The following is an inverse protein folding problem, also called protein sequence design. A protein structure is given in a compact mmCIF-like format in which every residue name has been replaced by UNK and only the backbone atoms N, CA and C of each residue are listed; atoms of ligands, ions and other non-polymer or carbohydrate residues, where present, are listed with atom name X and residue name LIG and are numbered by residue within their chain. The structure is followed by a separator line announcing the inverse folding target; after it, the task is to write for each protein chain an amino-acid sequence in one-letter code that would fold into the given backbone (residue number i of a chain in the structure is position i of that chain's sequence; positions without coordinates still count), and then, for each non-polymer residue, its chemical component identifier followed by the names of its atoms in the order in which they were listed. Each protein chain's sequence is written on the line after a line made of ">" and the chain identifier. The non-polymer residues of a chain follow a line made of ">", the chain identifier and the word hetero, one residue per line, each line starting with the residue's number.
data_IF_583975626280
#
_entry.id   IF_583975626280
#
_cell.length_a   1.000
_cell.length_b   1.000
_cell.length_c   1.000
_cell.angle_alpha   90.00
_cell.angle_beta   90.00
_cell.angle_gamma   90.00
#
_symmetry.space_group_name_H-M   'P 1'
#
loop_
_entity.id
_entity.type
_entity.pdbx_description
1 polymer ?
#
# COMPACT_ATOMS: atom_id res chain seq x y z
N UNK A 1 -10.35 11.93 -28.88
CA UNK A 1 -11.35 11.31 -27.91
C UNK A 1 -10.50 10.62 -26.71
N UNK A 2 -10.73 11.41 -25.79
CA UNK A 2 -9.84 10.96 -24.28
C UNK A 2 -11.10 10.34 -23.98
N UNK A 3 -10.29 8.65 -23.68
CA UNK A 3 -11.29 7.91 -22.79
C UNK A 3 -10.78 8.33 -21.49
N UNK A 4 -12.17 9.04 -20.79
CA UNK A 4 -11.93 8.64 -19.25
C UNK A 4 -11.92 7.45 -18.71
N UNK A 5 -11.13 6.93 -18.12
CA UNK A 5 -11.17 5.51 -17.28
C UNK A 5 -11.77 6.38 -15.86
N UNK A 6 -13.02 6.51 -15.95
CA UNK A 6 -13.55 6.73 -14.70
C UNK A 6 -14.32 5.72 -14.13
N UNK A 7 -13.34 4.89 -13.10
CA UNK A 7 -13.89 4.09 -12.14
C UNK A 7 -14.87 5.14 -11.51
N UNK A 8 -16.05 4.50 -11.21
CA UNK A 8 -17.22 4.92 -10.30
C UNK A 8 -16.28 4.86 -9.11
N UNK A 9 -16.75 5.07 -7.76
CA UNK A 9 -16.10 4.80 -6.59
C UNK A 9 -16.45 3.49 -6.30
N UNK A 10 -16.18 2.73 -6.06
CA UNK A 10 -16.49 1.47 -5.24
C UNK A 10 -17.45 2.04 -3.82
N UNK A 11 -18.46 1.18 -3.93
CA UNK A 11 -19.29 1.62 -2.68
C UNK A 11 -18.43 1.11 -1.33
N UNK A 12 -18.75 1.96 0.04
CA UNK A 12 -18.11 1.12 1.08
C UNK A 12 -18.37 -0.58 1.73
N UNK A 13 -19.44 -0.82 0.63
CA UNK A 13 -20.22 -2.07 1.31
C UNK A 13 -20.06 -2.90 0.14
N UNK A 14 -18.79 -2.97 -0.39
CA UNK A 14 -18.89 -3.68 -1.74
C UNK A 14 -18.79 -5.21 -0.83
N UNK A 15 -19.24 -6.41 -1.32
CA UNK A 15 -19.36 -7.59 -0.97
C UNK A 15 -17.67 -8.41 -1.69
N UNK A 16 -17.48 -7.54 -2.19
CA UNK A 16 -16.34 -8.06 -3.48
C UNK A 16 -15.07 -8.72 -2.08
N UNK A 17 -14.18 -10.05 -3.59
CA UNK A 17 -13.81 -10.32 -2.22
C UNK A 17 -11.55 -9.94 -3.50
N UNK A 18 -11.11 -10.21 -2.46
CA UNK A 18 -9.87 -9.92 -3.29
C UNK A 18 -9.47 -10.71 -4.34
N UNK A 19 -9.76 -11.34 -4.69
CA UNK A 19 -9.93 -12.81 -5.31
C UNK A 19 -10.74 -12.25 -6.56
N UNK A 20 -11.57 -11.73 -6.95
CA UNK A 20 -11.87 -10.98 -7.57
C UNK A 20 -11.64 -9.79 -8.31
N UNK A 21 -11.44 -9.15 -7.55
CA UNK A 21 -10.17 -7.58 -7.31
C UNK A 21 -9.32 -8.06 -8.33
N UNK A 22 -8.43 -8.74 -7.83
CA UNK A 22 -7.18 -9.16 -8.25
C UNK A 22 -7.38 -10.00 -9.91
N UNK A 23 -8.16 -10.79 -9.79
CA UNK A 23 -8.93 -11.23 -11.20
C UNK A 23 -8.84 -10.35 -12.62
N UNK A 24 -9.70 -9.26 -12.12
CA UNK A 24 -10.28 -8.06 -13.14
C UNK A 24 -9.17 -7.37 -13.13
N UNK A 25 -8.40 -6.86 -12.16
CA UNK A 25 -6.67 -6.22 -12.12
C UNK A 25 -5.91 -7.01 -13.01
N UNK A 26 -5.92 -8.15 -13.41
CA UNK A 26 -4.49 -8.64 -13.88
C UNK A 26 -5.44 -8.73 -15.44
N UNK A 27 -7.13 -9.33 -15.34
CA UNK A 27 -7.41 -9.12 -17.15
C UNK A 27 -7.13 -8.14 -17.88
N UNK A 28 -7.61 -6.80 -16.69
CA UNK A 28 -7.55 -5.20 -17.70
C UNK A 28 -5.83 -4.86 -17.79
N UNK A 29 -5.03 -5.26 -17.18
CA UNK A 29 -3.76 -5.13 -16.97
C UNK A 29 -3.06 -5.70 -17.95
N UNK A 30 -3.31 -7.17 -18.58
CA UNK A 30 -2.65 -7.34 -19.81
C UNK A 30 -3.07 -6.98 -20.79
N UNK A 31 -4.33 -6.50 -21.15
CA UNK A 31 -4.81 -5.86 -22.15
C UNK A 31 -4.38 -4.35 -22.77
N UNK A 32 -3.52 -3.77 -21.88
CA UNK A 32 -2.54 -2.57 -22.08
C UNK A 32 -1.78 -3.08 -22.50
N UNK A 33 -1.55 -2.64 -23.39
CA UNK A 33 -0.04 -2.65 -24.27
C UNK A 33 1.52 -2.43 -23.50
N UNK A 34 1.54 -1.01 -22.47
CA UNK A 34 1.97 -0.69 -21.79
C UNK A 34 2.11 -1.74 -20.24
N UNK A 35 1.54 -2.37 -20.22
CA UNK A 35 1.63 -3.37 -18.74
C UNK A 35 1.57 -4.88 -19.51
N UNK A 36 1.87 -5.29 -20.97
CA UNK A 36 1.72 -6.43 -21.63
C UNK A 36 3.12 -7.43 -21.16
N UNK A 37 3.37 -8.36 -20.49
CA UNK A 37 4.37 -9.37 -20.32
C UNK A 37 5.40 -8.15 -19.09
N UNK A 38 4.64 -8.08 -18.01
CA UNK A 38 5.10 -7.32 -17.04
C UNK A 38 4.56 -8.75 -16.01
N UNK A 39 5.28 -8.73 -14.49
CA UNK A 39 4.55 -9.86 -13.60
C UNK A 39 4.27 -8.92 -12.86
N UNK A 40 2.69 -9.25 -12.34
CA UNK A 40 2.30 -8.86 -11.62
C UNK A 40 2.64 -9.40 -10.00
N UNK A 41 2.78 -8.91 -9.07
CA UNK A 41 2.99 -8.85 -7.45
C UNK A 41 1.77 -8.01 -7.06
N UNK A 42 0.66 -8.96 -6.59
CA UNK A 42 -0.43 -8.99 -5.47
C UNK A 42 0.09 -8.43 -4.25
N UNK A 43 -1.32 -8.24 -3.87
CA UNK A 43 -1.33 -8.06 -2.41
C UNK A 43 -1.33 -9.12 -1.15
N UNK A 44 -1.05 -8.89 0.01
CA UNK A 44 -0.62 -10.35 0.88
C UNK A 44 -1.14 -9.91 2.19
N UNK A 45 -2.04 -11.51 2.44
CA UNK A 45 -2.65 -11.01 3.66
C UNK A 45 -3.79 -11.77 3.96
N UNK A 46 -4.83 -11.45 5.04
CA UNK A 46 -6.19 -12.08 4.88
C UNK A 46 -6.83 -10.95 5.24
N UNK A 47 -8.43 -11.35 4.85
CA UNK A 47 -9.32 -10.48 5.26
C UNK A 47 -9.47 -10.16 6.40
N UNK A 48 -9.61 -9.46 7.12
CA UNK A 48 -10.04 -8.81 8.48
C UNK A 48 -8.66 -8.44 8.73
N UNK A 49 -7.53 -8.46 8.61
CA UNK A 49 -6.44 -8.17 8.72
C UNK A 49 -6.36 -6.84 9.65
N UNK A 50 -6.03 -6.28 10.62
CA UNK A 50 -6.47 -5.01 11.60
C UNK A 50 -5.23 -4.11 11.05
N UNK A 51 -4.55 -4.22 10.34
CA UNK A 51 -3.26 -3.17 9.77
C UNK A 51 -3.20 -3.77 8.45
N UNK A 52 -3.05 -2.69 7.46
CA UNK A 52 -2.95 -2.58 5.94
C UNK A 52 -1.71 -1.72 6.35
N UNK A 53 -0.62 -2.50 5.00
CA UNK A 53 0.77 -1.34 4.79
C UNK A 53 0.38 -1.37 3.31
N UNK A 54 0.60 -0.20 2.73
CA UNK A 54 0.51 0.27 1.53
C UNK A 54 1.79 1.06 0.98
N UNK A 55 2.65 0.27 0.17
CA UNK A 55 3.97 0.54 -0.41
C UNK A 55 4.13 1.21 -2.01
N UNK A 56 4.49 1.73 -2.56
CA UNK A 56 4.46 2.50 -3.80
C UNK A 56 4.33 1.63 -5.01
N UNK A 57 5.47 0.29 -5.04
CA UNK A 57 5.99 -0.46 -6.29
C UNK A 57 6.48 -1.84 -5.81
N UNK A 58 6.17 -2.94 -6.24
CA UNK A 58 7.59 -4.22 -6.05
C UNK A 58 8.54 -3.86 -6.49
N UNK A 59 10.08 -4.52 -5.32
CA UNK A 59 11.18 -3.92 -6.12
C UNK A 59 11.38 -5.42 -6.67
N UNK A 60 12.88 -6.05 -7.31
CA UNK A 60 13.55 -7.20 -7.46
C UNK A 60 13.28 -8.25 -6.95
N UNK A 61 13.64 -8.00 -5.46
CA UNK A 61 13.10 -9.84 -4.83
C UNK A 61 12.02 -9.89 -4.68
N UNK A 62 10.85 -8.71 -4.77
CA UNK A 62 9.55 -9.23 -4.88
C UNK A 62 9.50 -9.97 -5.98
N UNK A 63 9.31 -9.55 -6.70
CA UNK A 63 9.30 -10.31 -8.30
C UNK A 63 10.01 -11.82 -8.41
N UNK A 64 11.10 -11.84 -8.23
CA UNK A 64 11.62 -13.59 -7.41
C UNK A 64 10.93 -14.05 -6.75
N UNK A 65 10.53 -13.40 -6.01
CA UNK A 65 9.48 -14.03 -4.74
C UNK A 65 8.38 -14.53 -5.19
N UNK A 66 7.46 -13.65 -5.88
CA UNK A 66 6.13 -13.51 -6.20
C UNK A 66 5.29 -12.62 -5.06
N UNK A 67 6.18 -12.13 -4.23
CA UNK A 67 5.43 -11.32 -2.73
C UNK A 67 5.80 -10.34 -2.59
N UNK A 68 5.01 -9.27 -1.85
CA UNK A 68 5.34 -7.73 -1.68
C UNK A 68 6.17 -7.92 -0.31
N UNK A 69 7.23 -6.87 -0.41
CA UNK A 69 8.17 -6.26 0.63
C UNK A 69 8.84 -7.65 0.79
N UNK A 70 10.35 -8.18 -0.26
CA UNK A 70 10.53 -8.82 0.36
C UNK A 70 12.50 -8.68 0.24
N UNK A 71 13.34 -9.36 0.60
CA UNK A 71 14.30 -8.57 0.32
C UNK A 71 14.79 -7.77 1.74
N UNK A 72 15.85 -6.53 1.95
CA UNK A 72 16.19 -6.15 2.57
C UNK A 72 15.04 -5.06 3.09
N UNK A 73 14.37 -4.62 2.53
CA UNK A 73 13.26 -3.51 2.13
C UNK A 73 12.24 -4.18 3.32
N UNK A 74 12.33 -5.68 2.93
CA UNK A 74 11.09 -6.42 2.99
C UNK A 74 11.45 -6.97 4.97
N UNK A 75 13.24 -7.12 5.26
CA UNK A 75 13.44 -7.35 6.39
C UNK A 75 13.64 -6.08 7.58
N UNK A 76 13.10 -5.33 6.74
CA UNK A 76 13.00 -4.26 7.31
C UNK A 76 11.56 -3.61 8.24
N UNK A 77 11.10 -3.99 7.09
CA UNK A 77 9.65 -4.13 7.45
C UNK A 77 9.10 -4.97 8.88
N UNK A 78 9.63 -5.90 8.18
CA UNK A 78 8.83 -7.00 9.58
C UNK A 78 9.97 -6.39 10.80
N UNK A 79 10.99 -6.21 11.08
CA UNK A 79 11.27 -5.84 12.33
C UNK A 79 10.82 -4.97 12.86
N UNK A 80 10.46 -3.71 12.02
CA UNK A 80 9.40 -2.46 12.40
C UNK A 80 8.22 -2.92 12.83
N UNK A 81 7.52 -4.27 12.11
CA UNK A 81 6.28 -4.97 12.75
C UNK A 81 6.65 -5.66 13.92
N UNK A 82 7.39 -6.24 14.26
CA UNK A 82 7.81 -7.23 15.54
C UNK A 82 8.15 -6.31 16.46
N UNK A 83 8.52 -4.80 16.28
CA UNK A 83 8.99 -4.22 17.56
C UNK A 83 7.43 -2.99 17.93
N UNK A 84 6.24 -3.40 17.58
CA UNK A 84 5.11 -3.18 18.04
C UNK A 84 4.02 -4.75 17.89
N UNK A 85 4.55 -5.52 17.98
CA UNK A 85 4.18 -7.00 18.34
C UNK A 85 2.94 -7.91 17.50
N UNK A 86 3.64 -7.26 16.59
CA UNK A 86 2.96 -7.77 14.66
C UNK A 86 4.11 -8.71 14.23
N UNK A 87 3.07 -9.66 13.29
CA UNK A 87 3.80 -10.79 12.66
C UNK A 87 3.55 -10.09 10.84
N UNK A 88 4.30 -10.41 10.32
CA UNK A 88 3.81 -10.08 9.21
C UNK A 88 2.45 -10.85 8.51
N UNK A 89 2.17 -11.90 9.23
CA UNK A 89 1.12 -12.89 8.24
C UNK A 89 -0.13 -12.43 9.18
N UNK A 90 -0.52 -10.86 9.96
CA UNK A 90 -0.90 -10.36 10.97
C UNK A 90 -1.85 -9.02 9.90
N UNK A 91 -1.31 -9.09 9.37
CA UNK A 91 -1.13 -8.08 7.94
C UNK A 91 -1.46 -7.52 7.12
N UNK A 92 -2.15 -6.93 6.00
CA UNK A 92 -1.91 -7.17 4.75
C UNK A 92 -1.51 -6.18 3.81
N UNK A 93 -0.48 -6.45 3.07
CA UNK A 93 0.68 -5.92 2.73
C UNK A 93 0.36 -5.73 1.27
N UNK A 94 0.34 -4.20 0.53
CA UNK A 94 0.09 -4.45 -0.54
C UNK A 94 0.91 -3.19 -1.28
N UNK A 95 0.99 -2.77 -3.00
CA UNK A 95 1.57 -1.89 -3.25
C UNK A 95 0.70 -1.20 -3.85
N UNK A 96 0.78 0.14 -4.50
CA UNK A 96 -0.40 1.10 -5.14
C UNK A 96 0.08 0.12 -6.55
N UNK A 97 1.04 0.21 -6.95
CA UNK A 97 1.28 -0.32 -8.63
C UNK A 97 1.69 -1.84 -8.14
N UNK A 98 1.43 -2.62 -8.53
CA UNK A 98 1.31 -4.24 -8.62
C UNK A 98 2.61 -4.38 -9.72
N UNK A 99 3.08 -4.03 -10.28
CA UNK A 99 4.50 -4.36 -11.13
C UNK A 99 5.65 -3.45 -10.55
N UNK A 100 6.77 -4.25 -10.69
CA UNK A 100 8.14 -3.24 -10.79
C UNK A 100 8.14 -2.31 -11.66
N UNK A 101 8.58 -1.23 -11.21
CA UNK A 101 8.79 0.17 -12.32
C UNK A 101 9.39 0.90 -11.58
N UNK A 102 10.41 1.58 -12.32
CA UNK A 102 11.52 2.40 -12.62
C UNK A 102 10.44 3.95 -12.31
N UNK A 103 10.98 5.03 -11.27
CA UNK A 103 10.29 6.18 -11.13
C UNK A 103 9.46 6.76 -12.66
N UNK A 104 10.44 6.92 -13.31
CA UNK A 104 10.06 7.71 -14.83
C UNK A 104 8.74 6.77 -15.33
N UNK A 105 8.42 5.75 -14.78
CA UNK A 105 7.48 4.52 -15.32
C UNK A 105 6.00 4.84 -14.47
N UNK A 106 5.80 5.47 -13.52
CA UNK A 106 5.13 6.18 -12.97
C UNK A 106 4.52 7.12 -12.80
N UNK A 107 3.86 6.94 -14.03
CA UNK A 107 3.50 8.15 -14.47
C UNK A 107 1.61 8.18 -13.99
N UNK A 108 0.94 9.20 -14.37
CA UNK A 108 -0.03 9.54 -13.73
C UNK A 108 -1.13 9.08 -14.03
N UNK A 109 -0.88 8.12 -15.42
CA UNK A 109 -1.98 7.17 -16.12
C UNK A 109 -2.15 6.00 -15.20
N UNK A 110 -0.42 5.29 -15.19
CA UNK A 110 -0.19 4.24 -14.19
C UNK A 110 -0.88 3.97 -12.76
N UNK A 111 -0.75 5.42 -12.08
CA UNK A 111 -1.00 5.47 -11.45
C UNK A 111 -3.03 5.64 -11.25
N UNK A 112 -3.29 6.57 -11.81
CA UNK A 112 -4.75 6.58 -12.07
C UNK A 112 -5.44 5.15 -12.50
N UNK A 113 -5.12 3.74 -13.21
CA UNK A 113 -5.34 2.48 -13.48
C UNK A 113 -5.08 1.90 -11.79
N UNK A 114 -4.34 2.09 -11.68
CA UNK A 114 -3.96 0.89 -10.54
C UNK A 114 -5.07 1.54 -9.09
N UNK A 115 -4.80 2.83 -8.72
CA UNK A 115 -5.43 3.42 -7.64
C UNK A 115 -7.01 2.88 -6.89
N UNK A 116 -7.99 2.19 -8.00
CA UNK A 116 -9.40 2.14 -7.60
C UNK A 116 -9.28 1.09 -7.45
N UNK A 117 -8.23 -0.10 -7.73
CA UNK A 117 -7.71 -1.32 -6.90
C UNK A 117 -7.74 -1.06 -6.13
N UNK A 118 -6.88 -0.61 -5.39
CA UNK A 118 -6.09 -0.31 -4.36
C UNK A 118 -7.32 0.05 -3.36
N UNK A 119 -7.87 0.67 -3.53
CA UNK A 119 -9.07 1.50 -2.60
C UNK A 119 -10.20 0.03 -3.03
N UNK A 120 -10.17 -0.35 -3.66
CA UNK A 120 -11.31 -1.97 -3.07
C UNK A 120 -10.66 -2.93 -2.31
N UNK A 121 -9.33 -3.32 -2.87
CA UNK A 121 -8.50 -3.76 -1.45
C UNK A 121 -8.82 -3.79 -0.22
N UNK A 122 -8.44 -2.17 -0.09
CA UNK A 122 -8.90 -1.90 1.03
C UNK A 122 -9.84 -2.05 2.13
N UNK A 123 -11.31 -1.83 0.84
CA UNK A 123 -12.58 -2.47 1.07
C UNK A 123 -12.62 -3.17 1.68
N UNK A 124 -12.17 -4.17 0.67
CA UNK A 124 -12.90 -5.83 1.14
C UNK A 124 -11.71 -6.47 2.55
N UNK A 125 -10.46 -5.82 2.46
CA UNK A 125 -9.62 -6.55 3.85
C UNK A 125 -10.19 -5.74 4.92
N UNK A 126 -11.21 -4.47 5.07
CA UNK A 126 -12.00 -3.41 6.49
C UNK A 126 -10.90 -3.39 7.26
N UNK A 127 -9.20 -2.99 7.09
CA UNK A 127 -8.31 -2.96 8.11
C UNK A 127 -8.70 -1.69 8.93
N UNK A 128 -8.34 -1.90 10.34
CA UNK A 128 -8.92 -0.70 11.41
C UNK A 128 -7.71 0.22 11.16
N UNK A 129 -6.56 0.13 10.94
CA UNK A 129 -5.53 1.16 10.02
C UNK A 129 -5.06 0.89 9.07
N UNK A 130 -4.59 1.77 8.33
CA UNK A 130 -4.34 1.82 7.00
C UNK A 130 -2.52 2.57 7.18
N UNK A 131 -1.37 1.87 7.00
CA UNK A 131 -0.82 2.91 7.05
C UNK A 131 0.24 2.83 5.45
N UNK A 132 0.09 3.85 5.06
CA UNK A 132 0.83 4.73 3.81
C UNK A 132 2.76 4.60 4.06
N UNK A 133 3.25 3.96 3.21
CA UNK A 133 4.39 4.00 3.15
C UNK A 133 4.93 4.64 1.89
N UNK A 134 5.48 6.14 2.25
CA UNK A 134 5.97 7.26 1.11
C UNK A 134 5.06 8.36 0.81
N UNK A 135 5.41 9.10 -0.32
CA UNK A 135 5.06 10.16 -0.70
C UNK A 135 3.67 9.45 -1.76
N UNK A 136 3.75 8.39 -2.53
CA UNK A 136 3.21 8.00 -3.42
C UNK A 136 1.43 7.62 -2.92
N UNK A 137 1.99 6.29 -2.04
CA UNK A 137 1.15 5.28 -1.34
C UNK A 137 -0.03 6.97 -0.69
N UNK A 138 0.40 7.48 0.01
CA UNK A 138 -0.27 8.38 0.86
C UNK A 138 -1.03 9.45 -0.20
N UNK A 139 -0.41 9.77 -1.47
CA UNK A 139 -1.20 10.52 -2.25
C UNK A 139 -2.18 9.64 -3.02
N UNK A 140 -1.93 8.66 -3.18
CA UNK A 140 -2.93 7.55 -4.00
C UNK A 140 -4.22 7.46 -3.08
N UNK A 141 -4.30 7.54 -1.97
CA UNK A 141 -5.60 7.19 -0.79
C UNK A 141 -6.09 8.36 -0.19
N UNK A 142 -5.17 9.52 0.04
CA UNK A 142 -5.43 10.56 0.47
C UNK A 142 -5.79 11.88 -0.83
N UNK A 143 -5.44 11.91 -1.63
CA UNK A 143 -5.42 12.84 -3.00
C UNK A 143 -4.80 13.98 -2.46
N UNK A 144 -3.49 14.01 -1.36
CA UNK A 144 -3.19 14.98 -0.97
C UNK A 144 -1.63 15.02 -1.97
N UNK A 145 -1.58 16.95 -1.80
CA UNK A 145 -0.24 17.58 -2.56
C UNK A 145 0.70 17.74 -1.75
N UNK A 146 0.89 17.40 -0.37
CA UNK A 146 1.64 17.60 0.48
C UNK A 146 2.83 16.33 0.77
N UNK A 147 4.33 17.14 0.50
CA UNK A 147 4.89 15.39 0.81
C UNK A 147 5.20 15.02 2.32
N UNK A 148 5.79 13.67 2.10
CA UNK A 148 5.56 12.85 3.28
C UNK A 148 5.94 13.62 4.51
N UNK A 149 7.11 14.28 4.67
CA UNK A 149 7.82 15.18 5.25
C UNK A 149 6.91 15.93 6.44
N UNK A 150 5.67 16.33 6.20
CA UNK A 150 4.85 17.08 6.18
C UNK A 150 3.64 16.54 7.01
N UNK A 151 3.65 15.06 6.45
CA UNK A 151 1.99 14.66 6.99
C UNK A 151 2.91 13.04 7.33
N UNK A 152 4.09 12.29 7.71
CA UNK A 152 4.73 11.37 8.48
C UNK A 152 3.57 11.83 9.85
N UNK A 153 3.41 10.62 11.00
CA UNK A 153 3.08 11.22 12.05
C UNK A 153 1.71 11.86 12.74
N UNK A 154 1.12 12.26 11.78
CA UNK A 154 -0.03 13.09 11.76
C UNK A 154 -1.36 12.17 11.22
N UNK A 155 -2.50 11.53 12.04
CA UNK A 155 -3.52 10.39 11.69
C UNK A 155 -4.13 11.44 10.93
N UNK A 156 -4.70 10.45 9.68
CA UNK A 156 -5.58 10.99 8.62
C UNK A 156 -6.84 9.95 9.13
N UNK A 157 -8.34 10.74 8.02
CA UNK A 157 -9.05 10.01 8.14
C UNK A 157 -9.13 9.47 6.75
N UNK A 158 -9.00 8.07 6.31
CA UNK A 158 -9.56 7.39 5.34
C UNK A 158 -10.76 6.80 5.03
N UNK A 159 -12.12 7.51 4.39
CA UNK A 159 -13.05 6.73 4.77
C UNK A 159 -13.75 6.23 5.54
N UNK A 160 -13.35 7.19 7.01
CA UNK A 160 -13.78 6.31 8.16
C UNK A 160 -12.94 5.38 8.77
N UNK A 161 -11.70 5.30 8.06
CA UNK A 161 -10.26 4.21 8.33
C UNK A 161 -9.37 5.15 8.84
N UNK A 162 -8.82 5.18 10.02
CA UNK A 162 -7.38 5.77 10.71
C UNK A 162 -6.29 5.51 9.66
N UNK A 163 -5.41 6.32 8.97
CA UNK A 163 -4.59 6.29 8.04
C UNK A 163 -3.61 7.28 8.67
N UNK A 164 -2.29 6.51 9.10
CA UNK A 164 -0.95 6.77 9.54
C UNK A 164 0.24 7.06 7.95
N UNK A 165 0.55 8.16 7.72
CA UNK A 165 1.11 8.23 6.89
C UNK A 165 3.01 7.99 7.70
N UNK A 166 3.77 7.28 6.58
CA UNK A 166 5.43 7.44 7.10
C UNK A 166 6.34 6.92 5.98
N UNK A 167 7.33 7.12 6.44
CA UNK A 167 8.48 6.57 5.62
C UNK A 167 8.49 5.50 5.00
N UNK A 168 8.77 5.18 3.84
CA UNK A 168 9.32 4.01 3.07
C UNK A 168 10.46 3.50 3.96
N UNK A 169 10.05 2.21 4.17
CA UNK A 169 11.60 1.21 4.82
C UNK A 169 12.74 1.55 3.72
N UNK A 170 12.79 1.06 2.58
CA UNK A 170 13.47 1.59 1.30
C UNK A 170 14.19 2.89 1.66
N UNK A 171 13.45 3.88 1.73
CA UNK A 171 13.95 5.29 2.32
C UNK A 171 14.94 5.20 3.41
N UNK A 172 14.66 4.64 4.52
CA UNK A 172 15.35 3.91 5.43
C UNK A 172 16.56 3.20 5.78
N UNK A 173 16.83 2.56 4.57
CA UNK A 173 18.08 1.98 4.50
C UNK A 173 18.85 3.05 3.88
N UNK A 174 18.56 3.70 2.70
CA UNK A 174 19.41 4.99 2.43
C UNK A 174 19.77 5.87 3.15
N UNK A 175 18.71 6.50 3.98
CA UNK A 175 19.07 7.33 5.30
C UNK A 175 18.37 7.26 6.72
N UNK A 176 19.73 6.26 6.87
CA UNK A 176 18.90 5.13 8.39
C UNK A 176 18.76 6.54 9.63
N UNK A 177 18.96 7.62 9.54
CA UNK A 177 18.38 8.73 10.62
C UNK A 177 17.63 9.03 10.98
N UNK A 178 16.56 8.29 9.79
CA UNK A 178 15.48 8.91 10.04
C UNK A 178 13.81 7.65 10.33
N UNK A 179 14.71 6.36 10.74
CA UNK A 179 14.05 5.10 11.68
C UNK A 179 13.69 5.45 12.74
N UNK A 180 14.61 6.55 13.56
CA UNK A 180 13.26 7.59 14.79
C UNK A 180 12.05 7.37 14.67
N UNK A 181 12.28 8.59 13.50
CA UNK A 181 11.06 9.12 13.00
C UNK A 181 9.85 8.22 12.57
N UNK A 182 10.07 6.87 12.14
CA UNK A 182 9.41 5.70 11.42
C UNK A 182 8.74 5.33 13.01
N UNK A 183 9.50 4.76 14.24
CA UNK A 183 9.23 4.32 15.54
C UNK A 183 8.25 5.08 16.02
N UNK A 184 8.81 6.35 16.09
CA UNK A 184 7.41 7.13 17.07
C UNK A 184 6.03 7.03 15.93
N UNK A 185 5.93 7.09 14.60
CA UNK A 185 4.84 7.10 13.70
C UNK A 185 4.12 5.41 14.23
N UNK A 186 5.06 4.36 14.05
CA UNK A 186 4.72 2.63 14.58
C UNK A 186 3.86 2.83 16.31
N UNK A 187 4.49 3.50 17.02
CA UNK A 187 4.07 3.43 18.23
C UNK A 187 2.89 4.18 18.17
N UNK A 188 2.51 5.13 17.60
CA UNK A 188 0.99 5.30 17.91
C UNK A 188 0.01 4.33 16.97
N UNK A 189 0.40 3.93 15.96
CA UNK A 189 0.08 2.73 15.34
C UNK A 189 -0.37 1.73 16.44
N UNK A 190 0.50 0.88 17.24
CA UNK A 190 0.60 0.33 17.89
C UNK A 190 -0.54 0.56 18.81
N UNK A 191 -0.46 1.51 19.64
CA UNK A 191 -1.12 2.04 20.52
C UNK A 191 -2.56 2.53 20.29
N UNK A 192 -3.21 2.43 19.04
CA UNK A 192 -4.18 2.39 18.50
C UNK A 192 -4.88 1.41 18.32
N UNK A 193 -3.81 0.29 18.11
CA UNK A 193 -4.55 -0.86 17.50
C UNK A 193 -5.09 -1.59 19.08
N UNK A 194 -3.87 -1.07 20.08
CA UNK A 194 -4.27 -1.88 21.36
C UNK A 194 -5.79 -1.21 22.10
N UNK A 195 -6.06 0.00 21.69
CA UNK A 195 -7.29 0.33 22.26
C UNK A 195 -8.26 0.46 21.42
N UNK A 196 -8.46 -0.87 20.09
CA UNK A 196 -9.45 -1.12 19.20
C UNK A 196 -9.62 -2.70 19.63
N UNK A 197 -9.04 -2.96 20.69
CA UNK A 197 -8.97 -4.41 21.04
C UNK A 197 -10.14 -4.77 22.20
#
# INVERSE_FOLDING_TARGET
>A
MQESFLFDPVPPDSNETLEEINKELLERARALPQLSGRVFILGEGVKGARLALVGESPGPPDAESGRPFMGPTGDLLERILQAIGLKRSDCYLTNVVKYISTGDELTNDILNFFTPYLQREITAVKPNIVVTLGNRPTKALLNSKKPISQMRGVWQDYRGIKLMPTFNPAYLLRDPTKKREVWEDMKMVRDALTASS
#
